data_IF_443892266063
#
_entry.id   IF_443892266063
#
_cell.length_a   1.000
_cell.length_b   1.000
_cell.length_c   1.000
_cell.angle_alpha   90.00
_cell.angle_beta   90.00
_cell.angle_gamma   90.00
#
_symmetry.space_group_name_H-M   'P 1'
#
loop_
_entity.id
_entity.type
_entity.pdbx_description
1 polymer ?
#
# COMPACT_ATOMS: atom_id res chain seq x y z
N UNK A 1 -1.57 1.22 36.16
CA UNK A 1 -1.61 1.54 35.01
C UNK A 1 -2.80 0.69 34.11
N UNK A 2 -3.56 2.16 33.33
CA UNK A 2 -4.95 1.21 32.73
C UNK A 2 -4.99 0.56 31.72
N UNK A 3 -4.77 -0.80 31.59
CA UNK A 3 -4.82 -1.43 30.49
C UNK A 3 -6.30 -1.82 29.88
N UNK A 4 -6.41 -0.38 29.04
CA UNK A 4 -7.79 -0.69 28.54
C UNK A 4 -7.53 -1.47 27.36
N UNK A 5 -8.56 -2.32 27.19
CA UNK A 5 -8.33 -3.62 25.73
C UNK A 5 -8.42 -2.66 24.57
N UNK A 6 -7.66 -3.07 23.55
CA UNK A 6 -8.11 -2.19 22.35
C UNK A 6 -8.72 -2.68 21.49
N UNK A 7 -9.69 -3.73 22.28
CA UNK A 7 -10.80 -4.12 21.58
C UNK A 7 -12.12 -3.31 21.48
N UNK A 8 -12.14 -1.85 21.56
CA UNK A 8 -12.93 -0.62 21.56
C UNK A 8 -12.31 0.73 20.52
N UNK A 9 -10.95 0.98 20.30
CA UNK A 9 -10.38 1.75 19.59
C UNK A 9 -10.87 2.66 18.65
N UNK A 10 -11.44 1.48 17.79
CA UNK A 10 -11.89 2.18 16.09
C UNK A 10 -12.27 0.96 15.46
N UNK A 11 -12.90 1.03 14.37
CA UNK A 11 -13.34 0.85 13.46
C UNK A 11 -12.82 0.79 12.03
N UNK A 12 -12.04 2.22 12.57
CA UNK A 12 -10.82 2.68 11.21
C UNK A 12 -9.32 2.22 11.40
N UNK A 13 -9.15 1.08 10.39
CA UNK A 13 -7.58 0.94 10.60
C UNK A 13 -6.21 1.69 10.41
N UNK A 14 -6.64 2.57 9.85
CA UNK A 14 -5.36 3.91 10.06
C UNK A 14 -5.36 4.23 11.73
N UNK A 15 -6.12 4.48 12.69
CA UNK A 15 -6.43 4.52 13.79
C UNK A 15 -5.87 3.72 14.80
N UNK A 16 -6.19 2.80 14.33
CA UNK A 16 -5.57 1.33 15.12
C UNK A 16 -4.12 1.48 14.71
N UNK A 17 -3.58 1.26 13.56
CA UNK A 17 -2.23 1.21 13.48
C UNK A 17 -1.58 2.63 14.16
N UNK A 18 -1.85 3.61 13.75
CA UNK A 18 -1.86 4.82 15.08
C UNK A 18 -1.44 4.57 16.42
N UNK A 19 -2.21 4.40 16.84
CA UNK A 19 -2.37 3.68 18.40
C UNK A 19 -1.20 2.59 18.78
N UNK A 20 -1.21 1.93 17.84
CA UNK A 20 0.19 1.13 17.93
C UNK A 20 1.44 1.20 17.51
N UNK A 21 1.83 1.93 17.13
CA UNK A 21 2.77 3.16 16.67
C UNK A 21 3.06 3.72 17.72
N UNK A 22 1.90 4.44 18.65
CA UNK A 22 2.27 5.43 19.70
C UNK A 22 2.73 4.21 21.04
N UNK A 23 2.46 3.19 21.33
CA UNK A 23 2.64 2.16 22.47
C UNK A 23 4.15 1.61 21.97
N UNK A 24 4.04 1.56 20.51
CA UNK A 24 5.54 1.15 20.13
C UNK A 24 6.85 2.12 20.68
N UNK A 25 6.67 3.06 19.78
CA UNK A 25 6.99 4.31 20.26
C UNK A 25 8.02 4.61 21.60
N UNK A 26 6.68 4.82 21.98
CA UNK A 26 6.85 4.71 23.96
C UNK A 26 7.60 3.67 24.71
N UNK A 27 7.55 2.03 24.23
CA UNK A 27 8.16 1.41 24.49
C UNK A 27 9.54 1.35 23.86
N UNK A 28 10.14 1.55 22.94
CA UNK A 28 11.22 1.76 22.04
C UNK A 28 11.90 2.98 23.61
N UNK A 29 11.35 3.80 23.55
CA UNK A 29 11.81 5.12 24.60
C UNK A 29 12.59 4.75 26.11
N UNK A 30 11.66 3.72 26.24
CA UNK A 30 11.95 2.88 27.93
C UNK A 30 12.65 2.08 27.50
N UNK A 31 12.53 1.16 26.81
CA UNK A 31 13.81 -0.13 26.75
C UNK A 31 15.23 0.52 25.87
N UNK A 32 15.11 1.15 25.39
CA UNK A 32 16.45 1.65 24.83
C UNK A 32 16.54 3.20 24.52
N UNK A 33 16.90 4.12 26.00
CA UNK A 33 16.94 5.35 26.39
C UNK A 33 18.39 6.22 25.28
N UNK A 34 19.36 4.68 25.05
CA UNK A 34 20.14 5.40 24.56
C UNK A 34 20.42 5.07 23.28
N UNK A 35 19.27 5.15 22.58
CA UNK A 35 19.53 4.74 21.37
C UNK A 35 19.85 3.14 20.86
N UNK A 36 19.77 2.76 19.70
CA UNK A 36 20.12 1.23 19.65
C UNK A 36 18.87 -0.12 19.65
N UNK A 37 17.61 0.58 18.85
CA UNK A 37 16.81 -0.35 18.58
C UNK A 37 16.84 -1.11 17.40
N UNK A 38 18.29 -0.70 16.64
CA UNK A 38 18.24 -1.23 15.42
C UNK A 38 18.37 -2.76 15.05
N UNK A 39 17.10 -3.26 14.34
CA UNK A 39 16.94 -5.03 14.66
C UNK A 39 15.94 -5.38 15.35
N UNK A 40 15.48 -4.71 16.11
CA UNK A 40 14.20 -5.39 16.86
C UNK A 40 12.99 -4.84 16.22
N UNK A 41 12.12 -6.10 16.16
CA UNK A 41 11.15 -6.08 15.54
C UNK A 41 10.06 -5.58 16.43
N UNK A 42 9.24 -4.75 15.65
CA UNK A 42 8.46 -3.42 16.51
C UNK A 42 6.85 -4.78 16.94
N UNK A 43 6.76 -5.70 16.20
CA UNK A 43 5.82 -6.25 16.61
C UNK A 43 6.28 -7.30 18.17
N UNK A 44 7.57 -7.08 18.16
CA UNK A 44 7.71 -7.90 19.69
C UNK A 44 8.42 -6.86 21.01
N UNK A 45 7.78 -5.81 20.87
CA UNK A 45 7.48 -4.49 21.36
C UNK A 45 6.38 -4.23 22.19
N UNK A 46 4.95 -4.69 21.28
CA UNK A 46 3.85 -4.79 21.48
C UNK A 46 3.96 -6.88 22.74
N UNK A 47 2.35 -6.38 23.55
CA UNK A 47 1.92 -7.40 24.00
C UNK A 47 1.12 -8.40 23.23
N UNK A 48 1.62 -10.03 23.63
CA UNK A 48 1.05 -10.80 22.93
C UNK A 48 -0.46 -10.74 22.40
N UNK A 49 -0.90 -10.35 23.27
CA UNK A 49 -2.37 -10.28 22.93
C UNK A 49 -2.68 -8.92 22.08
N UNK A 50 -2.04 -8.11 22.06
CA UNK A 50 -2.06 -6.74 21.18
C UNK A 50 -1.43 -7.12 19.44
N UNK A 51 -0.35 -7.52 19.40
CA UNK A 51 0.24 -8.44 18.07
C UNK A 51 -0.72 -8.62 16.98
N UNK A 52 -1.50 -9.36 17.16
CA UNK A 52 -2.81 -10.00 16.01
C UNK A 52 -3.57 -8.69 15.54
N UNK A 53 -4.18 -7.73 16.58
CA UNK A 53 -4.51 -6.70 16.28
C UNK A 53 -3.74 -5.72 15.00
N UNK A 54 -2.53 -5.65 16.18
CA UNK A 54 -1.11 -4.82 14.89
C UNK A 54 -0.93 -5.21 13.43
N UNK A 55 -0.69 -6.45 13.44
CA UNK A 55 -0.65 -6.72 12.59
C UNK A 55 -1.55 -6.98 11.47
N UNK A 56 -3.19 -7.20 11.77
CA UNK A 56 -4.48 -7.36 11.13
C UNK A 56 -4.24 -5.59 10.67
N UNK A 57 -4.01 -4.37 11.20
CA UNK A 57 -4.28 -3.03 10.87
C UNK A 57 -3.20 -2.84 10.03
N UNK A 58 -1.97 -3.48 10.24
CA UNK A 58 -0.97 -3.40 9.09
C UNK A 58 -1.36 -3.55 7.71
N UNK A 59 -2.00 -4.92 7.91
CA UNK A 59 -2.15 -5.34 6.52
C UNK A 59 -3.62 -4.83 5.94
N UNK A 60 -4.54 -4.25 6.40
CA UNK A 60 -5.41 -3.21 5.94
C UNK A 60 -5.16 -1.72 5.54
N UNK A 61 -4.15 -1.23 6.19
CA UNK A 61 -3.88 -0.08 5.91
C UNK A 61 -3.40 -0.01 4.30
N UNK A 62 -2.41 -1.35 4.36
CA UNK A 62 -1.23 -1.35 3.20
C UNK A 62 -2.34 -1.72 1.96
N UNK A 63 -3.48 -2.54 2.17
CA UNK A 63 -4.32 -3.00 1.49
C UNK A 63 -5.18 -1.20 0.88
N UNK A 64 -5.59 -0.41 1.58
CA UNK A 64 -5.92 0.60 1.88
C UNK A 64 -5.01 1.72 0.70
N UNK A 65 -4.29 1.42 0.97
CA UNK A 65 -2.95 2.28 0.45
C UNK A 65 -3.09 1.50 -1.18
N UNK A 66 -2.48 0.30 -1.20
CA UNK A 66 -2.78 -0.09 -2.53
C UNK A 66 -3.81 0.36 -3.64
N UNK A 67 -5.54 0.03 -3.24
CA UNK A 67 -6.74 0.81 -3.56
C UNK A 67 -6.51 1.87 -3.59
N UNK A 68 -6.16 2.80 -3.02
CA UNK A 68 -5.65 4.52 -3.55
C UNK A 68 -4.94 4.36 -4.49
N UNK A 69 -3.99 3.92 -4.61
CA UNK A 69 -3.36 3.72 -5.58
C UNK A 69 -3.39 3.56 -7.19
N UNK A 70 -4.74 2.42 -7.01
CA UNK A 70 -5.24 1.93 -8.03
C UNK A 70 -6.45 2.97 -8.48
N UNK A 71 -6.98 3.44 -7.61
CA UNK A 71 -8.28 4.73 -7.94
C UNK A 71 -7.20 5.89 -8.42
N UNK A 72 -6.25 5.99 -7.94
CA UNK A 72 -5.73 7.50 -8.42
C UNK A 72 -5.14 7.07 -10.07
N UNK A 73 -4.43 5.83 -10.54
CA UNK A 73 -4.73 5.67 -11.65
C UNK A 73 -5.92 5.41 -12.84
N UNK A 74 -6.84 5.56 -12.43
CA UNK A 74 -8.32 5.49 -12.66
C UNK A 74 -8.83 3.84 -12.71
N UNK A 75 -8.10 3.07 -12.07
CA UNK A 75 -8.81 1.74 -11.97
C UNK A 75 -9.51 1.32 -10.74
N UNK A 76 -10.76 1.38 -11.15
CA UNK A 76 -11.77 1.60 -9.90
C UNK A 76 -12.38 0.22 -10.02
N UNK A 77 -12.31 -1.03 -11.06
CA UNK A 77 -12.90 -1.92 -10.91
C UNK A 77 -11.90 -3.17 -11.64
N UNK A 78 -12.20 -4.42 -11.20
CA UNK A 78 -11.95 -5.69 -11.92
C UNK A 78 -11.75 -5.67 -13.58
N UNK A 79 -12.23 -5.33 -14.08
CA UNK A 79 -12.30 -4.85 -15.31
C UNK A 79 -11.27 -4.26 -16.13
N UNK A 80 -11.12 -2.65 -14.98
CA UNK A 80 -10.19 -1.76 -15.45
C UNK A 80 -8.73 -2.33 -15.00
N UNK A 81 -8.27 -2.98 -14.34
CA UNK A 81 -7.13 -4.07 -14.03
C UNK A 81 -7.03 -4.34 -15.10
N UNK A 82 -7.66 -5.58 -15.21
CA UNK A 82 -7.66 -6.23 -16.21
C UNK A 82 -7.00 -5.38 -17.80
N UNK A 83 -8.10 -4.46 -18.27
CA UNK A 83 -7.61 -3.87 -19.36
C UNK A 83 -6.07 -2.99 -18.77
N UNK A 84 -5.61 -2.59 -18.14
CA UNK A 84 -4.72 -1.36 -17.69
C UNK A 84 -3.21 -2.66 -18.01
N UNK A 85 -3.76 -3.75 -17.36
CA UNK A 85 -2.64 -4.64 -17.56
C UNK A 85 -2.15 -5.32 -19.04
N UNK A 86 -2.75 -5.34 -19.98
CA UNK A 86 -2.87 -5.41 -21.07
C UNK A 86 -2.43 -4.70 -21.86
N UNK A 87 -3.10 -3.58 -21.65
CA UNK A 87 -2.11 -2.11 -22.56
C UNK A 87 -0.94 -1.80 -21.97
N UNK A 88 -0.70 -1.88 -20.61
CA UNK A 88 0.77 -2.09 -20.96
C UNK A 88 1.50 -3.30 -21.49
N UNK A 89 1.42 -4.01 -21.76
CA UNK A 89 1.96 -5.36 -21.83
C UNK A 89 1.74 -5.05 -23.51
N UNK A 90 1.11 -5.02 -24.28
CA UNK A 90 0.90 -4.16 -25.62
C UNK A 90 1.41 -3.60 -26.37
N UNK A 91 1.66 -1.90 -25.50
CA UNK A 91 2.27 -0.71 -25.54
C UNK A 91 3.81 -1.11 -25.51
N UNK A 92 3.69 -2.14 -24.12
CA UNK A 92 5.48 -2.20 -23.87
C UNK A 92 6.01 -3.49 -25.27
N UNK A 93 5.22 -3.58 -25.94
CA UNK A 93 5.63 -5.20 -26.74
C UNK A 93 5.92 -4.25 -27.92
N UNK A 94 4.78 -3.72 -28.32
CA UNK A 94 5.08 -2.32 -29.58
C UNK A 94 5.96 -1.44 -29.88
N UNK A 95 6.19 -0.79 -28.37
CA UNK A 95 6.84 0.43 -28.55
C UNK A 95 8.24 -0.38 -27.33
N UNK A 96 9.15 0.00 -28.04
CA UNK A 96 10.67 -0.41 -27.07
C UNK A 96 11.06 1.14 -26.52
N UNK A 97 10.88 2.13 -26.49
CA UNK A 97 11.52 3.19 -26.27
C UNK A 97 11.21 3.30 -24.66
N UNK A 98 9.76 2.88 -24.38
CA UNK A 98 9.34 2.97 -22.84
C UNK A 98 9.33 1.62 -22.41
N UNK A 99 10.28 2.25 -21.13
CA UNK A 99 9.79 0.48 -19.90
C UNK A 99 8.87 -0.22 -19.60
N UNK A 100 8.41 -0.99 -19.38
CA UNK A 100 6.97 -1.43 -18.96
C UNK A 100 7.16 -1.27 -17.19
N UNK A 101 8.30 -0.67 -16.82
CA UNK A 101 8.04 0.03 -15.50
C UNK A 101 7.48 0.79 -15.34
N UNK A 102 7.99 2.03 -16.68
CA UNK A 102 7.36 3.20 -16.36
C UNK A 102 6.03 3.23 -16.66
N UNK A 103 5.30 2.53 -17.42
CA UNK A 103 3.86 2.03 -18.26
C UNK A 103 3.19 2.16 -16.92
N UNK A 104 3.54 1.14 -15.73
CA UNK A 104 2.91 1.02 -14.74
C UNK A 104 2.55 2.39 -13.62
N UNK A 105 2.95 3.17 -14.12
CA UNK A 105 3.10 4.58 -13.07
C UNK A 105 1.78 5.12 -13.85
N UNK A 106 1.59 5.51 -15.11
CA UNK A 106 0.39 6.05 -15.73
C UNK A 106 -0.68 5.64 -15.60
N UNK A 107 -1.85 6.79 -15.81
CA UNK A 107 -3.39 6.39 -15.94
C UNK A 107 -3.65 6.28 -16.77
N UNK A 108 -4.78 4.75 -16.36
CA UNK A 108 -5.10 4.41 -17.25
C UNK A 108 -5.71 4.86 -19.02
N UNK A 109 -6.42 6.07 -18.72
CA UNK A 109 -6.61 6.85 -19.68
C UNK A 109 -5.74 7.15 -20.62
N UNK A 110 -4.62 7.40 -19.89
CA UNK A 110 -2.92 7.48 -20.95
C UNK A 110 -2.85 6.28 -21.43
N UNK A 111 -2.89 5.57 -21.56
CA UNK A 111 -2.70 4.02 -21.90
C UNK A 111 -3.88 3.98 -23.15
N UNK A 112 -4.93 3.61 -22.67
CA UNK A 112 -5.80 3.64 -23.61
C UNK A 112 -5.87 5.00 -24.97
N UNK A 113 -5.40 6.26 -24.56
CA UNK A 113 -4.60 7.32 -25.79
C UNK A 113 -3.28 6.56 -26.39
N UNK A 114 -2.48 6.28 -25.86
CA UNK A 114 -1.61 5.71 -26.20
C UNK A 114 -1.89 5.03 -27.32
N UNK A 115 -2.45 3.70 -26.63
CA UNK A 115 -2.82 2.35 -27.78
C UNK A 115 -3.68 3.05 -28.97
N UNK A 116 -4.77 4.07 -28.99
CA UNK A 116 -5.55 4.37 -30.17
C UNK A 116 -4.85 5.17 -31.06
N UNK A 117 -3.59 5.65 -30.71
CA UNK A 117 -2.54 6.52 -31.90
C UNK A 117 -1.68 5.55 -32.17
N UNK A 118 -1.30 4.59 -31.67
CA UNK A 118 -0.65 3.30 -31.82
C UNK A 118 -1.46 2.49 -32.94
N UNK A 119 -2.61 2.37 -32.74
CA UNK A 119 -3.12 1.67 -33.83
C UNK A 119 -3.56 2.87 -35.23
N UNK A 120 -4.03 4.03 -34.90
CA UNK A 120 -4.04 5.36 -36.16
C UNK A 120 -2.59 5.02 -36.56
N UNK A 121 -1.44 4.93 -36.01
CA UNK A 121 -0.22 5.30 -37.22
C UNK A 121 0.26 3.56 -37.26
N UNK A 122 -0.42 2.70 -37.79
CA UNK A 122 -0.97 1.36 -38.10
C UNK A 122 -1.69 1.24 -39.43
N UNK A 123 -3.15 1.96 -39.25
CA UNK A 123 -3.48 2.12 -40.39
C UNK A 123 -3.58 2.77 -41.63
#
# INVERSE_FOLDING_TARGET
>A
MNNFPVSHISSNPALVLSHFNEIIERRKAALFPKGGHDGVTEVLLLDRRDRPLYLASQVDVTQQEIEASYCERGITTTAHLREFIQLVHEISAACSTIAASELRSYHLDLLRAMRDEMVQKRA
#
